data_IF_996795142660
#
_entry.id   IF_996795142660
#
_cell.length_a   1.000
_cell.length_b   1.000
_cell.length_c   1.000
_cell.angle_alpha   90.00
_cell.angle_beta   90.00
_cell.angle_gamma   90.00
#
_symmetry.space_group_name_H-M   'P 1'
#
loop_
_entity.id
_entity.type
_entity.pdbx_description
1 polymer ?
#
# COMPACT_ATOMS: atom_id res chain seq x y z
N UNK A 1 15.19 16.57 -5.22
CA UNK A 1 14.33 15.72 -6.06
C UNK A 1 14.70 14.65 -5.76
N UNK A 2 15.71 13.70 -6.05
CA UNK A 2 15.67 11.95 -5.92
C UNK A 2 14.87 11.80 -4.25
N UNK A 3 15.69 12.58 -3.51
CA UNK A 3 15.09 12.42 -1.99
C UNK A 3 13.72 12.52 -1.49
N UNK A 4 13.07 13.25 -2.39
CA UNK A 4 11.98 13.75 -2.35
C UNK A 4 11.45 12.35 -3.31
N UNK A 5 11.38 11.83 -4.05
CA UNK A 5 11.06 10.95 -4.82
C UNK A 5 10.87 9.19 -3.86
N UNK A 6 12.27 9.27 -3.68
CA UNK A 6 12.29 8.17 -2.47
C UNK A 6 11.66 8.16 -1.36
N UNK A 7 11.07 9.47 -0.58
CA UNK A 7 10.61 9.74 0.54
C UNK A 7 9.19 9.07 0.04
N UNK A 8 8.75 9.81 -0.96
CA UNK A 8 7.18 9.15 -1.74
C UNK A 8 7.10 8.18 -1.05
N UNK A 9 8.02 7.27 -2.66
CA UNK A 9 8.02 5.93 -2.81
C UNK A 9 8.12 5.10 -1.24
N UNK A 10 9.03 5.37 0.07
CA UNK A 10 8.87 4.40 1.11
C UNK A 10 7.67 4.68 1.78
N UNK A 11 6.79 6.25 1.48
CA UNK A 11 5.78 6.01 2.88
C UNK A 11 4.78 5.28 2.00
N UNK A 12 4.60 5.27 0.34
CA UNK A 12 3.53 5.04 0.09
C UNK A 12 3.54 3.73 -0.05
N UNK A 13 5.06 2.75 -0.50
CA UNK A 13 4.89 1.24 -0.31
C UNK A 13 5.01 1.13 1.09
N UNK A 14 5.00 1.72 2.28
CA UNK A 14 4.60 0.92 3.63
C UNK A 14 3.24 1.12 3.72
N UNK A 15 2.26 2.52 3.33
CA UNK A 15 1.07 2.25 3.56
C UNK A 15 0.17 1.22 2.52
N UNK A 16 0.53 0.77 1.65
CA UNK A 16 0.63 -0.87 1.07
C UNK A 16 0.69 -1.58 1.89
N UNK A 17 1.76 -2.09 2.34
CA UNK A 17 1.95 -3.27 3.01
C UNK A 17 1.11 -3.41 4.03
N UNK A 18 1.07 -2.23 4.92
CA UNK A 18 -0.09 -2.38 5.76
C UNK A 18 -1.04 -2.75 5.77
N UNK A 19 -1.85 -2.41 4.07
CA UNK A 19 -3.20 -2.89 4.15
C UNK A 19 -3.40 -3.83 3.16
N UNK A 20 -2.57 -4.15 2.87
CA UNK A 20 -2.39 -5.63 1.49
C UNK A 20 -1.47 -6.92 2.19
N UNK A 21 -0.71 -6.64 3.15
CA UNK A 21 -0.39 -8.23 4.03
C UNK A 21 -1.41 -8.79 4.47
N UNK A 22 -0.91 -10.03 3.48
CA UNK A 22 -1.98 -11.19 3.71
C UNK A 22 -1.81 -12.05 5.44
N UNK A 23 -0.71 -11.65 6.08
CA UNK A 23 0.10 -12.14 7.38
C UNK A 23 -1.08 -11.27 8.37
N UNK A 24 -1.68 -12.61 9.12
CA UNK A 24 -2.21 -12.78 10.19
C UNK A 24 -1.35 -13.27 10.89
N UNK A 25 -0.34 -12.24 11.30
CA UNK A 25 1.34 -13.44 12.15
C UNK A 25 0.68 -12.71 13.74
N UNK A 26 0.90 -13.97 14.52
CA UNK A 26 0.48 -13.44 15.66
C UNK A 26 1.15 -12.08 16.91
N UNK A 27 2.27 -11.47 15.78
CA UNK A 27 3.01 -10.52 16.57
C UNK A 27 2.94 -9.33 15.37
N UNK A 28 2.37 -9.33 14.62
CA UNK A 28 1.74 -8.04 13.73
C UNK A 28 0.67 -7.62 13.14
N UNK A 29 -0.21 -6.76 14.22
CA UNK A 29 -1.37 -6.50 14.20
C UNK A 29 -2.02 -6.19 12.46
N UNK A 30 -3.44 -6.86 12.64
CA UNK A 30 -3.81 -6.77 11.03
C UNK A 30 -4.20 -5.33 10.66
N UNK A 31 -4.10 -5.11 9.36
CA UNK A 31 -4.41 -3.67 9.10
C UNK A 31 -4.40 -2.13 10.49
N UNK A 32 -3.18 -1.85 11.04
CA UNK A 32 -3.19 -1.15 11.54
C UNK A 32 -3.48 0.46 11.03
N UNK A 33 -3.27 0.48 10.16
CA UNK A 33 -3.68 2.04 9.79
C UNK A 33 -5.18 2.58 9.59
N UNK A 34 -6.08 1.44 10.07
CA UNK A 34 -7.45 1.14 10.12
C UNK A 34 -7.66 1.51 11.59
N UNK A 35 -7.17 0.74 12.91
CA UNK A 35 -7.02 1.11 13.56
C UNK A 35 -7.17 2.64 14.33
N UNK A 36 -5.26 3.25 13.90
CA UNK A 36 -5.22 4.41 14.05
C UNK A 36 -6.64 5.38 13.50
N UNK A 37 -7.30 4.98 12.54
CA UNK A 37 -7.89 6.18 11.71
C UNK A 37 -6.95 6.70 10.66
N UNK A 38 -5.99 6.40 10.48
CA UNK A 38 -4.79 7.20 9.44
C UNK A 38 -5.32 6.83 7.97
N UNK A 39 -5.37 8.33 7.68
CA UNK A 39 -5.29 8.37 5.88
C UNK A 39 -4.20 7.90 5.08
N UNK A 40 -3.99 6.79 4.94
CA UNK A 40 -2.90 6.67 3.89
C UNK A 40 -3.40 6.49 2.64
N UNK A 41 -2.04 6.06 1.63
CA UNK A 41 -2.34 6.38 0.29
C UNK A 41 -3.84 6.00 -0.08
N UNK A 42 -3.68 4.32 0.04
CA UNK A 42 -4.72 3.54 -0.83
C UNK A 42 -6.68 4.33 0.17
N UNK A 43 -6.65 4.32 1.04
CA UNK A 43 -7.83 4.67 1.46
C UNK A 43 -8.16 6.56 1.31
N UNK A 44 -7.09 7.35 1.36
CA UNK A 44 -6.87 8.64 0.25
C UNK A 44 -7.65 8.60 -1.03
N UNK A 45 -6.97 7.77 -2.05
CA UNK A 45 -7.60 7.47 -3.28
C UNK A 45 -8.97 6.76 -2.95
N UNK A 46 -9.44 6.08 -1.96
CA UNK A 46 -10.95 5.45 -2.49
C UNK A 46 -11.75 6.27 -1.67
N UNK A 47 -11.46 7.23 -1.22
CA UNK A 47 -12.90 8.42 -0.81
C UNK A 47 -12.66 9.14 -1.87
N UNK A 48 -11.91 9.47 -2.59
CA UNK A 48 -12.22 10.75 -3.24
C UNK A 48 -12.06 9.96 -5.41
N UNK A 49 -12.26 8.73 -5.12
CA UNK A 49 -12.65 8.11 -6.35
C UNK A 49 -13.82 7.38 -6.28
N UNK A 50 -14.36 7.72 -4.64
CA UNK A 50 -15.62 7.21 -4.99
C UNK A 50 -16.88 7.82 -3.35
N UNK A 51 -16.74 9.50 -3.98
CA UNK A 51 -17.37 10.82 -3.39
C UNK A 51 -19.00 10.17 -2.92
N UNK A 52 -19.45 9.05 -3.21
CA UNK A 52 -20.72 9.27 -2.88
C UNK A 52 -20.61 8.00 -1.97
N UNK A 53 -19.47 7.36 -1.81
CA UNK A 53 -19.32 6.42 -0.77
C UNK A 53 -18.93 6.86 0.79
N UNK A 54 -19.28 6.51 1.83
CA UNK A 54 -18.48 7.17 3.20
C UNK A 54 -18.25 6.06 4.41
N UNK A 55 -18.20 4.78 2.89
CA UNK A 55 -17.77 3.60 4.14
C UNK A 55 -16.49 3.77 4.59
N UNK A 56 -15.09 4.21 4.17
CA UNK A 56 -13.96 4.23 4.62
C UNK A 56 -13.80 5.17 5.40
N UNK A 57 -14.06 6.12 5.60
CA UNK A 57 -14.25 7.29 6.27
C UNK A 57 -14.86 6.75 7.87
N UNK A 58 -16.28 6.59 7.63
CA UNK A 58 -16.96 5.56 8.70
C UNK A 58 -15.99 4.39 9.63
N UNK A 59 -15.50 3.84 8.89
CA UNK A 59 -14.31 2.74 9.61
C UNK A 59 -12.99 3.21 10.07
N UNK A 60 -12.72 4.27 9.37
CA UNK A 60 -11.58 5.10 10.10
C UNK A 60 -12.05 5.82 11.28
N UNK A 61 -12.78 6.19 11.44
CA UNK A 61 -13.65 7.19 12.29
C UNK A 61 -14.17 6.03 13.29
N UNK A 62 -14.01 4.70 13.06
CA UNK A 62 -14.33 3.95 14.34
C UNK A 62 -13.36 3.53 15.61
N UNK A 63 -11.93 3.27 14.27
CA UNK A 63 -10.89 2.87 15.39
C UNK A 63 -10.84 1.93 15.94
N UNK A 64 -11.39 0.89 14.59
CA UNK A 64 -11.85 -0.62 14.46
C UNK A 64 -10.53 -1.49 15.32
N UNK A 65 -10.61 -2.41 16.24
CA UNK A 65 -10.07 -3.64 16.29
C UNK A 65 -10.32 -4.62 15.30
N UNK A 66 -11.47 -4.56 15.48
CA UNK A 66 -12.69 -5.96 14.69
C UNK A 66 -11.75 -5.87 12.91
N UNK A 67 -11.14 -7.49 13.33
CA UNK A 67 -10.58 -8.00 12.15
C UNK A 67 -11.87 -8.16 10.90
N UNK A 68 -13.25 -8.28 10.98
CA UNK A 68 -13.89 -8.41 9.97
C UNK A 68 -14.29 -7.60 9.35
N UNK A 69 -14.39 -5.81 10.46
CA UNK A 69 -14.44 -4.82 10.09
C UNK A 69 -13.07 -4.00 8.83
N UNK A 70 -11.94 -4.84 9.41
CA UNK A 70 -10.79 -4.18 8.49
C UNK A 70 -10.79 -5.08 7.20
N UNK A 71 -11.02 -6.29 7.27
CA UNK A 71 -11.41 -7.26 6.04
C UNK A 71 -12.22 -6.50 4.87
N UNK A 72 -13.46 -5.98 5.60
CA UNK A 72 -14.61 -5.53 4.80
C UNK A 72 -14.14 -4.23 4.44
N UNK A 73 -13.20 -3.40 4.86
CA UNK A 73 -12.46 -2.30 4.84
C UNK A 73 -11.45 -2.73 3.57
N UNK A 74 -10.44 -3.85 3.73
CA UNK A 74 -10.15 -3.97 2.34
C UNK A 74 -10.42 -4.33 1.34
N UNK A 75 -11.04 -5.22 1.38
CA UNK A 75 -12.27 -5.72 -0.41
C UNK A 75 -12.67 -4.86 -0.41
N UNK A 76 -13.59 -3.29 0.10
CA UNK A 76 -13.61 -2.52 -0.53
C UNK A 76 -12.86 -1.83 -1.17
N UNK A 77 -11.78 -1.28 -0.83
CA UNK A 77 -10.30 -0.71 -1.43
C UNK A 77 -9.79 -1.29 -2.89
N UNK A 78 -10.19 -2.82 -2.64
CA UNK A 78 -9.80 -3.41 -3.88
C UNK A 78 -10.75 -3.23 -5.14
N UNK A 79 -12.07 -3.33 -4.50
CA UNK A 79 -13.16 -3.13 -5.56
C UNK A 79 -12.94 -1.40 -6.10
N UNK A 80 -12.62 -0.66 -5.15
CA UNK A 80 -12.16 0.85 -5.94
C UNK A 80 -11.24 0.98 -6.43
N UNK A 81 -10.67 0.01 -6.67
CA UNK A 81 -9.37 0.25 -7.41
C UNK A 81 -7.88 0.68 -6.77
N UNK A 82 -7.80 0.98 -5.19
CA UNK A 82 -6.99 1.42 -5.04
C UNK A 82 -5.81 0.95 -4.70
N UNK A 83 -6.04 -0.15 -4.86
CA UNK A 83 -4.59 -1.35 -4.82
C UNK A 83 -3.81 -0.75 -5.72
N UNK A 84 -4.45 -1.48 -7.03
CA UNK A 84 -4.41 -1.39 -8.21
C UNK A 84 -3.75 -0.01 -8.90
N UNK A 85 -4.28 1.08 -8.31
CA UNK A 85 -4.04 2.79 -8.19
C UNK A 85 -2.50 2.91 -7.63
N UNK A 86 -2.43 2.15 -6.29
CA UNK A 86 -1.47 2.26 -5.68
C UNK A 86 -0.03 1.91 -6.12
N UNK A 87 0.09 0.70 -6.63
CA UNK A 87 0.66 -0.03 -7.18
C UNK A 87 1.47 0.51 -8.77
N UNK A 88 0.11 1.00 -9.32
CA UNK A 88 0.56 2.44 -10.53
C UNK A 88 1.48 3.03 -10.07
N UNK A 89 1.31 4.21 -8.79
CA UNK A 89 2.15 5.13 -8.54
C UNK A 89 3.30 4.70 -8.32
N UNK A 90 3.22 3.47 -7.35
CA UNK A 90 4.95 2.85 -7.28
C UNK A 90 5.82 2.50 -8.23
N UNK A 91 4.94 2.37 -9.09
CA UNK A 91 6.04 1.97 -10.78
C UNK A 91 6.27 3.33 -10.93
N UNK A 92 5.69 4.23 -11.32
CA UNK A 92 5.87 5.88 -11.60
C UNK A 92 7.03 6.34 -10.94
N UNK A 93 6.98 6.10 -9.45
CA UNK A 93 7.96 6.53 -8.53
C UNK A 93 8.99 5.95 -8.49
N UNK A 94 8.92 4.33 -8.71
CA UNK A 94 10.28 3.58 -9.16
C UNK A 94 11.33 4.00 -10.20
N UNK A 95 10.21 4.28 -11.35
CA UNK A 95 11.12 4.48 -12.98
C UNK A 95 11.35 6.15 -12.63
N UNK A 96 10.59 7.25 -11.65
CA UNK A 96 11.67 8.25 -11.82
C UNK A 96 12.63 8.54 -11.03
N UNK A 97 12.65 7.40 -9.74
CA UNK A 97 13.94 7.11 -9.32
C UNK A 97 15.20 6.69 -9.51
N UNK A 98 14.94 6.12 -10.73
CA UNK A 98 16.14 5.51 -11.40
C UNK A 98 16.57 6.42 -12.53
N UNK A 99 15.54 7.40 -13.49
CA UNK A 99 15.65 8.11 -13.98
C UNK A 99 16.94 9.21 -13.94
N UNK A 100 16.42 9.53 -12.18
CA UNK A 100 17.24 10.54 -10.70
C UNK A 100 18.32 10.08 -11.05
N UNK A 101 18.80 9.01 -10.34
CA UNK A 101 20.07 8.27 -10.25
C UNK A 101 20.89 8.24 -11.34
N UNK A 102 20.34 7.71 -12.57
CA UNK A 102 21.14 7.61 -13.91
C UNK A 102 21.67 9.08 -14.34
N UNK A 103 20.96 10.09 -14.39
CA UNK A 103 21.09 11.98 -14.41
C UNK A 103 22.34 12.09 -13.74
N UNK A 104 22.05 11.53 -11.91
CA UNK A 104 23.23 11.80 -10.87
C UNK A 104 24.52 11.35 -11.00
N UNK A 105 24.72 10.35 -12.32
CA UNK A 105 26.05 9.40 -12.03
C UNK A 105 25.85 8.22 -12.34
N UNK A 106 24.79 8.11 -11.71
CA UNK A 106 24.41 6.25 -11.07
C UNK A 106 25.19 5.90 -9.77
N UNK A 107 24.17 5.21 -8.94
CA UNK A 107 24.56 4.35 -7.98
C UNK A 107 24.02 2.99 -7.97
N UNK A 108 24.91 1.89 -8.49
CA UNK A 108 24.18 0.24 -8.73
C UNK A 108 23.85 0.00 -6.75
N UNK A 109 24.29 0.54 -6.25
CA UNK A 109 23.99 0.27 -4.85
C UNK A 109 22.35 0.44 -4.49
N UNK A 110 22.10 1.93 -4.85
CA UNK A 110 20.52 2.10 -4.57
C UNK A 110 19.71 1.97 -5.31
N UNK A 111 20.53 1.75 -6.80
CA UNK A 111 19.56 1.18 -8.07
C UNK A 111 19.00 -0.42 -7.48
N UNK A 112 19.83 -0.88 -7.14
CA UNK A 112 19.84 -2.35 -6.15
C UNK A 112 18.79 -2.46 -5.02
N UNK A 113 19.04 -1.23 -3.94
CA UNK A 113 17.88 -1.49 -3.33
C UNK A 113 16.39 -0.77 -3.40
N UNK A 114 16.52 -0.03 -4.31
CA UNK A 114 15.29 0.59 -5.15
C UNK A 114 14.49 -0.60 -6.19
N UNK A 115 15.33 -1.58 -6.65
CA UNK A 115 14.69 -3.38 -7.09
C UNK A 115 14.46 -4.05 -6.10
N UNK A 116 15.11 -4.15 -5.33
CA UNK A 116 14.94 -4.82 -4.06
C UNK A 116 13.33 -4.38 -3.26
N UNK A 117 13.07 -3.40 -2.85
CA UNK A 117 11.80 -2.93 -2.74
C UNK A 117 10.51 -2.58 -3.24
N UNK A 118 10.98 -2.97 -4.39
CA UNK A 118 9.84 -3.26 -5.58
C UNK A 118 9.64 -4.29 -5.90
N UNK A 119 10.25 -5.41 -5.34
CA UNK A 119 8.88 -6.82 -5.34
C UNK A 119 8.05 -6.57 -4.83
N UNK A 120 7.81 -6.71 -3.66
CA UNK A 120 6.50 -6.19 -3.05
C UNK A 120 5.29 -5.80 -3.61
N UNK A 121 5.55 -4.99 -4.44
CA UNK A 121 3.97 -4.35 -5.17
C UNK A 121 4.04 -5.04 -6.87
N UNK A 122 4.89 -5.81 -7.35
CA UNK A 122 4.65 -6.20 -8.63
C UNK A 122 4.76 -7.49 -9.07
N UNK A 123 4.53 -8.62 -7.59
CA UNK A 123 3.89 -9.81 -8.02
C UNK A 123 2.49 -10.00 -7.50
N UNK A 124 1.21 -10.19 -7.63
CA UNK A 124 0.24 -10.88 -7.16
C UNK A 124 0.51 -11.92 -5.83
N UNK A 125 0.63 -11.52 -4.53
CA UNK A 125 0.49 -12.56 -3.60
C UNK A 125 -0.57 -13.12 -3.96
N UNK A 126 -0.06 -14.73 -5.12
CA UNK A 126 -0.98 -15.77 -4.48
C UNK A 126 -1.40 -16.23 -3.66
N UNK A 127 -3.15 -15.90 -3.81
CA UNK A 127 -3.73 -16.15 -2.52
C UNK A 127 -3.42 -17.49 -2.30
N UNK A 128 -3.00 -18.00 -1.27
CA UNK A 128 -2.94 -19.06 -0.81
C UNK A 128 -4.50 -19.33 -0.21
N UNK A 129 -5.56 -20.29 -0.31
CA UNK A 129 -6.73 -20.40 0.00
C UNK A 129 -6.15 -21.53 0.81
N UNK A 130 -6.56 -21.58 2.00
CA UNK A 130 -6.67 -22.57 3.11
C UNK A 130 -7.52 -23.91 2.25
N UNK A 131 -6.73 -24.87 2.28
CA UNK A 131 -7.59 -26.08 1.86
C UNK A 131 -8.48 -26.52 3.31
N UNK A 132 -9.69 -26.50 2.61
CA UNK A 132 -10.52 -26.42 4.34
C UNK A 132 -10.33 -28.24 4.12
N UNK A 133 -10.24 -28.87 4.71
CA UNK A 133 -10.18 -29.94 6.05
C UNK A 133 -11.64 -30.39 6.87
#
# INVERSE_FOLDING_TARGET
PLLDTLGLFFQIRDDYANLNSTEYSENKSFCEDLTEGKFSFPTIHAIWSRPESTQVQNILRQRTENVDIKRYCVDYLEKAGSFAYTRETLRGLEVEAYRLITDLGGNPELEGLVKHLSKMFREPETKSVPEED
#
